data_IF_102655099239
#
_entry.id   IF_102655099239
#
_cell.length_a   1.000
_cell.length_b   1.000
_cell.length_c   1.000
_cell.angle_alpha   90.00
_cell.angle_beta   90.00
_cell.angle_gamma   90.00
#
_symmetry.space_group_name_H-M   'P 1'
#
loop_
_entity.id
_entity.type
_entity.pdbx_description
1 polymer ?
#
# COMPACT_ATOMS: atom_id res chain seq x y z
N UNK A 1 7.33 1.12 11.88
CA UNK A 1 7.15 2.42 10.98
C UNK A 1 8.86 2.75 10.89
N UNK A 2 9.43 3.21 12.69
CA UNK A 2 10.93 3.92 12.71
C UNK A 2 12.10 2.96 12.24
N UNK A 3 11.70 1.60 12.56
CA UNK A 3 13.04 0.40 12.24
C UNK A 3 13.01 0.73 10.51
N UNK A 4 12.01 0.33 10.27
CA UNK A 4 11.75 0.44 8.55
C UNK A 4 12.64 1.65 7.63
N UNK A 5 11.97 2.84 8.55
CA UNK A 5 12.94 3.89 7.94
C UNK A 5 14.47 3.93 8.37
N UNK A 6 14.70 3.55 9.30
CA UNK A 6 16.10 3.32 9.94
C UNK A 6 17.20 2.70 8.68
N UNK A 7 16.31 1.51 8.53
CA UNK A 7 17.17 0.27 7.75
C UNK A 7 17.11 0.48 5.98
N UNK A 8 16.04 1.43 5.58
CA UNK A 8 16.14 2.36 4.62
C UNK A 8 17.42 3.51 4.02
N UNK A 9 17.56 4.42 5.09
CA UNK A 9 18.31 5.26 5.15
C UNK A 9 19.60 4.45 5.61
N UNK A 10 20.15 3.45 6.30
CA UNK A 10 21.68 2.44 6.49
C UNK A 10 21.25 2.09 4.95
N UNK A 11 20.95 1.33 4.51
CA UNK A 11 21.36 0.59 3.31
C UNK A 11 21.32 1.74 1.97
N UNK A 12 21.10 3.22 2.01
CA UNK A 12 21.22 3.84 1.55
C UNK A 12 23.12 4.14 1.32
N UNK A 13 23.24 4.22 2.49
CA UNK A 13 24.87 4.04 2.88
C UNK A 13 25.76 2.93 2.58
N UNK A 14 25.47 2.40 2.50
CA UNK A 14 25.80 0.82 2.48
C UNK A 14 25.65 -0.14 0.92
N UNK A 15 26.00 0.83 0.13
CA UNK A 15 25.73 -0.05 -0.99
C UNK A 15 26.57 -1.28 -1.61
N UNK A 16 27.61 -1.55 -1.48
CA UNK A 16 28.81 -2.59 -1.72
C UNK A 16 28.08 -3.41 -1.07
N UNK A 17 27.39 -3.39 -0.35
CA UNK A 17 27.46 -4.78 0.88
C UNK A 17 26.34 -5.52 0.53
N UNK A 18 25.10 -5.18 -0.11
CA UNK A 18 23.74 -6.15 -0.17
C UNK A 18 22.65 -4.79 0.51
N UNK A 19 23.08 -3.35 0.26
CA UNK A 19 22.20 -2.25 0.60
C UNK A 19 20.81 -2.52 -0.28
N UNK A 20 20.65 -2.43 -0.95
CA UNK A 20 19.53 -2.75 -2.33
C UNK A 20 18.51 -3.69 -1.49
N UNK A 21 18.61 -4.62 -0.97
CA UNK A 21 18.26 -5.79 -0.60
C UNK A 21 17.50 -5.04 1.15
N UNK A 22 19.05 -4.43 1.89
CA UNK A 22 18.27 -3.58 2.96
C UNK A 22 17.15 -2.48 2.82
N UNK A 23 17.25 -2.03 1.79
CA UNK A 23 16.36 -0.67 1.48
C UNK A 23 14.98 -1.20 0.84
N UNK A 24 15.27 -2.68 0.28
CA UNK A 24 14.33 -3.36 -0.10
C UNK A 24 12.73 -3.15 1.46
N UNK A 25 13.90 -4.23 2.15
CA UNK A 25 13.10 -4.77 3.17
C UNK A 25 12.78 -3.86 4.43
N UNK A 26 13.63 -2.52 4.06
CA UNK A 26 13.18 -1.22 5.45
C UNK A 26 11.77 -0.45 4.81
N UNK A 27 11.64 -0.62 3.40
CA UNK A 27 10.97 0.18 2.83
C UNK A 27 9.02 -0.74 3.06
N UNK A 28 9.62 -2.20 2.74
CA UNK A 28 8.64 -3.17 2.84
C UNK A 28 8.10 -2.99 4.41
N UNK A 29 9.01 -2.74 5.67
CA UNK A 29 8.43 -2.57 6.87
C UNK A 29 8.15 -1.20 7.54
N UNK A 30 8.48 -0.17 6.49
CA UNK A 30 7.64 0.95 7.04
C UNK A 30 6.56 1.11 6.06
N UNK A 31 6.51 0.26 5.14
CA UNK A 31 5.37 0.68 4.33
C UNK A 31 4.00 -0.88 5.00
N UNK A 32 4.27 -1.16 6.12
CA UNK A 32 3.56 -2.53 6.74
C UNK A 32 3.26 -1.41 8.17
N UNK A 33 4.64 -1.03 8.19
CA UNK A 33 3.72 -0.19 9.75
C UNK A 33 2.78 0.87 9.44
N UNK A 34 2.95 1.60 7.89
CA UNK A 34 1.75 2.52 7.85
C UNK A 34 0.56 2.54 7.63
N UNK A 35 0.84 0.93 6.77
CA UNK A 35 -0.63 0.45 6.25
C UNK A 35 -1.37 -0.01 7.86
N UNK A 36 -0.76 -0.54 8.71
CA UNK A 36 -1.68 -0.57 9.99
C UNK A 36 -2.16 0.39 10.29
N UNK A 37 -1.63 1.37 10.53
CA UNK A 37 -2.12 2.75 11.08
C UNK A 37 -3.22 3.22 10.61
N UNK A 38 -3.55 3.37 9.03
CA UNK A 38 -4.03 3.71 8.20
C UNK A 38 -5.05 2.99 8.14
N UNK A 39 -5.23 1.52 8.23
CA UNK A 39 -6.23 0.74 8.10
C UNK A 39 -6.96 0.85 9.75
N UNK A 40 -6.12 0.80 10.73
CA UNK A 40 -7.09 0.94 12.35
C UNK A 40 -7.74 2.65 12.17
N UNK A 41 -7.00 3.59 11.52
CA UNK A 41 -7.95 4.79 11.53
C UNK A 41 -9.39 5.01 10.72
N UNK A 42 -8.69 4.22 9.45
CA UNK A 42 -9.99 4.24 8.47
C UNK A 42 -11.38 2.93 9.03
N UNK A 43 -10.66 2.13 9.55
CA UNK A 43 -12.16 1.30 10.50
C UNK A 43 -12.44 1.84 11.33
N UNK A 44 -11.92 2.70 12.24
CA UNK A 44 -12.61 3.61 13.33
C UNK A 44 -13.46 5.10 12.98
N UNK A 45 -13.10 5.31 11.66
CA UNK A 45 -14.21 6.01 11.01
C UNK A 45 -13.13 7.69 11.55
N UNK A 46 -11.77 8.03 11.72
CA UNK A 46 -11.10 8.48 12.26
C UNK A 46 -10.67 9.77 11.28
N UNK A 47 -10.28 9.25 10.09
CA UNK A 47 -9.96 9.83 8.85
C UNK A 47 -10.28 9.20 7.91
N UNK A 48 -10.60 9.57 6.57
CA UNK A 48 -10.90 9.18 5.36
C UNK A 48 -9.67 8.23 4.63
N UNK A 49 -8.79 7.28 4.65
CA UNK A 49 -7.75 6.65 3.72
C UNK A 49 -7.98 5.71 2.53
N UNK A 50 -9.34 6.08 2.21
CA UNK A 50 -10.23 5.23 1.10
C UNK A 50 -9.25 4.96 0.14
N UNK A 51 -8.59 6.42 -0.69
CA UNK A 51 -7.89 6.42 -1.84
C UNK A 51 -6.72 5.76 -1.48
N UNK A 52 -5.83 5.72 -0.96
CA UNK A 52 -4.74 5.10 -0.23
C UNK A 52 -4.61 3.53 -0.13
N UNK A 53 -5.72 3.16 0.51
CA UNK A 53 -6.12 1.66 1.01
C UNK A 53 -6.51 0.99 -0.53
N UNK A 54 -7.13 1.70 -1.52
CA UNK A 54 -7.62 1.76 -2.30
C UNK A 54 -6.65 1.28 -3.65
N UNK A 55 -5.29 2.15 -3.49
CA UNK A 55 -4.21 2.30 -4.67
C UNK A 55 -3.27 0.99 -3.63
N UNK A 56 -3.33 1.16 -2.74
CA UNK A 56 -2.27 -0.31 -2.02
C UNK A 56 -3.08 -1.87 -2.73
N UNK A 57 -4.24 -2.23 -2.50
CA UNK A 57 -4.80 -2.80 -2.97
C UNK A 57 -4.74 -2.88 -4.57
N UNK A 58 -4.57 -1.86 -5.54
CA UNK A 58 -4.29 -2.20 -6.72
C UNK A 58 -2.79 -2.73 -7.12
N UNK A 59 -1.99 -2.23 -6.01
CA UNK A 59 -0.40 -2.04 -6.47
C UNK A 59 0.01 -3.52 -5.61
N UNK A 60 -1.01 -4.03 -4.91
CA UNK A 60 -0.34 -5.27 -4.52
C UNK A 60 -1.01 -6.51 -5.57
N UNK A 61 -1.92 -6.19 -6.10
CA UNK A 61 -3.05 -7.42 -7.31
C UNK A 61 -1.80 -6.86 -8.11
N UNK A 62 -1.14 -5.94 -8.66
CA UNK A 62 -0.15 -5.92 -9.79
C UNK A 62 0.76 -6.63 -9.30
N UNK A 63 1.65 -6.54 -8.47
CA UNK A 63 3.08 -6.87 -7.80
C UNK A 63 2.96 -8.70 -7.90
N UNK A 64 1.41 -9.12 -7.42
CA UNK A 64 1.38 -10.75 -7.35
C UNK A 64 1.46 -11.10 -8.59
N UNK A 65 0.68 -10.20 -9.82
CA UNK A 65 0.81 -10.50 -11.23
C UNK A 65 1.83 -10.47 -12.26
N UNK A 66 3.08 -9.15 -11.47
CA UNK A 66 4.14 -9.45 -12.39
C UNK A 66 5.10 -10.66 -11.37
N UNK A 67 4.57 -10.91 -9.93
CA UNK A 67 5.59 -12.30 -9.55
C UNK A 67 5.06 -13.54 -10.41
N UNK A 68 4.01 -13.75 -11.05
CA UNK A 68 3.70 -15.18 -11.78
C UNK A 68 4.98 -15.39 -13.04
N UNK A 69 5.67 -14.53 -13.46
CA UNK A 69 6.61 -15.03 -14.36
C UNK A 69 6.26 -14.78 -15.66
N UNK A 70 4.72 -14.47 -15.57
CA UNK A 70 3.97 -14.19 -17.34
C UNK A 70 4.78 -13.17 -17.63
N UNK A 71 4.88 -12.85 -18.73
CA UNK A 71 5.10 -11.87 -19.24
C UNK A 71 4.00 -11.02 -19.45
N UNK A 72 4.11 -9.98 -19.01
CA UNK A 72 3.00 -8.77 -18.94
C UNK A 72 3.71 -7.38 -19.36
N UNK A 73 2.80 -6.87 -20.35
CA UNK A 73 3.27 -5.63 -20.46
C UNK A 73 2.78 -4.79 -19.64
N UNK A 74 3.72 -3.61 -19.36
CA UNK A 74 3.19 -2.43 -18.59
C UNK A 74 2.02 -1.92 -18.33
N UNK A 75 1.18 -1.86 -19.67
CA UNK A 75 -0.02 -1.21 -19.47
C UNK A 75 -1.37 -2.43 -19.26
N UNK A 76 -0.68 -3.69 -18.99
CA UNK A 76 -1.87 -4.95 -18.65
C UNK A 76 -1.46 -4.72 -17.16
N UNK A 77 -0.30 -4.38 -16.34
CA UNK A 77 -0.15 -4.45 -14.75
C UNK A 77 -1.10 -2.92 -14.54
N UNK A 78 -1.12 -2.05 -15.33
CA UNK A 78 -1.30 -0.82 -15.11
C UNK A 78 -3.29 -0.81 -15.03
N UNK A 79 -3.76 -1.48 -15.89
CA UNK A 79 -5.08 -2.10 -15.86
C UNK A 79 -5.43 -3.16 -14.51
N UNK A 80 -4.62 -3.53 -14.27
CA UNK A 80 -4.80 -4.62 -12.98
C UNK A 80 -4.83 -4.03 -12.53
N UNK A 81 -3.69 -3.03 -11.84
CA UNK A 81 -3.99 -1.72 -10.91
C UNK A 81 -4.91 -1.23 -10.47
N UNK A 82 -5.69 -0.31 -12.01
CA UNK A 82 -6.88 0.47 -11.82
C UNK A 82 -7.97 -0.10 -11.76
N UNK A 83 -8.22 -1.76 -11.81
CA UNK A 83 -9.20 -2.89 -11.63
C UNK A 83 -9.70 -2.66 -10.43
N UNK A 84 -8.18 -3.56 -9.55
CA UNK A 84 -8.40 -3.54 -8.49
C UNK A 84 -8.94 -2.38 -7.22
N UNK A 85 -7.54 -1.23 -7.66
CA UNK A 85 -8.36 -0.16 -6.90
C UNK A 85 -9.74 0.28 -7.02
N UNK A 86 -9.94 0.75 -8.36
CA UNK A 86 -11.89 0.98 -8.76
C UNK A 86 -12.57 -0.15 -7.24
N UNK A 87 -12.19 -1.45 -8.00
CA UNK A 87 -13.14 -2.55 -7.23
C UNK A 87 -13.20 -2.54 -5.36
N UNK A 88 -12.21 -2.13 -5.39
CA UNK A 88 -11.54 -1.83 -3.67
C UNK A 88 -12.51 -0.55 -3.13
N UNK A 89 -12.28 0.43 -3.88
CA UNK A 89 -13.22 1.92 -3.12
C UNK A 89 -14.27 1.82 -3.07
N UNK A 90 -14.82 1.37 -3.58
CA UNK A 90 -16.56 1.49 -3.28
C UNK A 90 -16.64 0.44 -2.08
N UNK A 91 -16.09 -0.52 -1.97
CA UNK A 91 -16.63 -0.57 -0.63
C UNK A 91 -15.58 -0.53 0.74
N UNK A 92 -14.62 -0.17 0.73
CA UNK A 92 -13.66 0.59 1.49
C UNK A 92 -14.59 2.20 1.78
N UNK A 93 -15.05 2.68 1.31
CA UNK A 93 -16.04 3.99 1.29
C UNK A 93 -16.99 3.75 1.82
N UNK A 94 -17.84 2.90 1.88
CA UNK A 94 -18.87 2.29 2.15
C UNK A 94 -18.36 1.97 4.22
N UNK A 95 -17.34 1.76 4.08
CA UNK A 95 -17.09 0.87 5.39
C UNK A 95 -16.85 2.05 6.01
N UNK A 96 -16.12 3.07 5.82
CA UNK A 96 -16.20 4.42 6.47
C UNK A 96 -17.25 5.04 6.99
N UNK A 97 -18.11 5.45 5.84
CA UNK A 97 -19.21 5.94 5.89
C UNK A 97 -20.02 5.27 7.42
N UNK A 98 -20.16 3.73 7.54
CA UNK A 98 -21.04 3.26 8.34
C UNK A 98 -20.31 3.24 9.77
N UNK A 99 -18.71 4.04 9.55
CA UNK A 99 -18.30 3.66 11.03
C UNK A 99 -17.83 5.09 11.48
N UNK A 100 -18.30 6.06 10.60
CA UNK A 100 -18.15 7.54 10.54
C UNK A 100 -18.99 8.38 11.31
N UNK A 101 -20.02 7.19 11.13
CA UNK A 101 -21.47 8.47 11.59
C UNK A 101 -22.27 9.08 10.27
N UNK A 102 -22.22 8.09 8.80
CA UNK A 102 -22.48 9.48 8.02
C UNK A 102 -21.56 9.96 6.73
N UNK A 103 -20.31 10.19 7.91
CA UNK A 103 -19.51 11.42 7.34
C UNK A 103 -18.52 10.83 5.99
N UNK A 104 -18.82 11.70 4.75
CA UNK A 104 -18.14 10.93 3.94
C UNK A 104 -16.36 11.32 3.60
N UNK A 105 -15.85 12.38 4.34
CA UNK A 105 -14.76 12.47 4.53
C UNK A 105 -14.88 13.49 6.24
N UNK A 106 -13.21 13.74 6.67
CA UNK A 106 -13.01 14.07 7.54
C UNK A 106 -11.83 14.17 7.72
#
# INVERSE_FOLDING_TARGET
MLGGTVMIVWGLFDWEGGGQTRVGVGLAVAALGGLEVAVREHVAGYRSHTTLLAAISGLLCSSVVAATGIATRLWQLALVFALAMAGSFVPLQRLFVRRSGGLWFR
#
